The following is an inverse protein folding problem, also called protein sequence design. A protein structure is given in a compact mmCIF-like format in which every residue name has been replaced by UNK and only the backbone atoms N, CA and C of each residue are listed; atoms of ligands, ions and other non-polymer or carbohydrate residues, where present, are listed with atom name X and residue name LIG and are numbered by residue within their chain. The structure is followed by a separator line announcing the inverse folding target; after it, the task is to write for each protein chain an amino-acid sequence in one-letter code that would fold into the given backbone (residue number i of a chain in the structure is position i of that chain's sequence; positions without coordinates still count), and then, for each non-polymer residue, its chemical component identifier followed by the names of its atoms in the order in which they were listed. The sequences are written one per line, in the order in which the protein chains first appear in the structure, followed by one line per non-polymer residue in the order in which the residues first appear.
data_IF_587172493848
#
_entry.id   IF_587172493848
#
_cell.length_a   1.000
_cell.length_b   1.000
_cell.length_c   1.000
_cell.angle_alpha   90.00
_cell.angle_beta   90.00
_cell.angle_gamma   90.00
#
_symmetry.space_group_name_H-M   'P 1'
#
loop_
_entity.id
_entity.type
_entity.pdbx_description
1 polymer ?
#
# COMPACT_ATOMS: atom_id res chain seq x y z
N UNK A 1 12.99 -9.35 17.31
CA UNK A 1 13.23 -9.10 15.72
C UNK A 1 13.52 -7.43 15.64
N UNK A 2 15.00 -6.81 15.92
CA UNK A 2 15.28 -5.56 15.45
C UNK A 2 15.42 -5.18 13.91
N UNK A 3 15.52 -4.03 13.52
CA UNK A 3 15.70 -3.76 11.98
C UNK A 3 16.80 -2.68 12.18
N UNK A 4 17.38 -2.13 11.27
CA UNK A 4 18.67 -1.33 11.11
C UNK A 4 18.92 -0.77 10.34
N UNK A 5 19.60 0.14 9.68
CA UNK A 5 19.70 0.52 8.00
C UNK A 5 21.53 0.68 8.64
N UNK A 6 21.82 0.02 7.23
CA UNK A 6 23.56 -0.22 7.90
C UNK A 6 24.41 1.16 6.98
N UNK A 7 25.05 2.25 7.64
CA UNK A 7 25.21 3.39 7.88
C UNK A 7 26.51 3.17 6.67
N UNK A 8 27.19 2.24 5.68
CA UNK A 8 27.52 2.71 4.87
C UNK A 8 27.29 2.10 2.98
N UNK A 9 26.03 1.33 3.36
CA UNK A 9 25.15 1.35 2.59
C UNK A 9 23.68 1.38 2.25
N UNK A 10 23.34 1.60 3.45
CA UNK A 10 21.45 2.35 3.38
C UNK A 10 20.74 1.04 3.42
N UNK A 11 21.54 0.05 3.69
CA UNK A 11 20.83 -1.41 3.23
C UNK A 11 20.20 -2.10 4.73
N UNK A 12 18.71 -2.25 4.79
CA UNK A 12 17.70 -2.59 5.60
C UNK A 12 18.04 -3.80 6.14
N UNK A 13 18.68 -4.09 7.26
CA UNK A 13 19.28 -5.85 8.26
C UNK A 13 18.35 -5.80 8.92
N UNK A 14 18.45 -7.17 9.02
CA UNK A 14 16.79 -7.58 10.28
C UNK A 14 17.57 -8.73 10.90
N UNK A 15 18.01 -8.77 12.10
CA UNK A 15 18.26 -9.09 13.45
C UNK A 15 17.67 -9.48 14.25
N UNK A 16 18.40 -10.47 15.41
CA UNK A 16 17.41 -10.72 16.45
C UNK A 16 17.96 -9.40 17.74
N UNK A 17 17.09 -9.55 18.84
CA UNK A 17 17.48 -8.16 19.26
C UNK A 17 18.40 -8.58 20.50
N UNK A 18 19.21 -10.17 20.43
CA UNK A 18 20.27 -10.27 21.41
C UNK A 18 21.70 -9.73 20.35
N UNK A 19 21.35 -8.94 19.63
CA UNK A 19 22.81 -8.51 18.40
C UNK A 19 22.73 -6.74 19.13
N UNK A 20 21.44 -6.47 19.66
CA UNK A 20 21.37 -5.52 20.17
C UNK A 20 22.88 -4.34 21.14
N UNK A 21 23.77 -3.78 20.15
CA UNK A 21 24.72 -3.62 21.01
C UNK A 21 26.55 -4.07 20.54
N UNK A 22 25.86 -5.57 19.75
CA UNK A 22 26.65 -6.42 19.28
C UNK A 22 27.49 -6.35 17.82
N UNK A 23 28.69 -6.25 17.71
CA UNK A 23 29.32 -6.23 16.16
C UNK A 23 28.41 -7.08 14.95
N UNK A 24 27.59 -6.29 14.01
CA UNK A 24 26.76 -7.25 13.31
C UNK A 24 27.40 -6.72 11.99
N UNK A 25 27.58 -7.56 10.87
CA UNK A 25 28.18 -7.51 9.65
C UNK A 25 27.03 -7.81 8.41
N UNK A 26 27.06 -6.69 7.69
CA UNK A 26 26.35 -6.46 6.53
C UNK A 26 26.63 -7.15 5.59
N UNK A 27 25.69 -8.49 5.53
CA UNK A 27 25.55 -9.06 3.93
C UNK A 27 26.35 -8.30 2.77
N UNK A 28 25.54 -6.98 2.49
CA UNK A 28 25.55 -6.52 0.78
C UNK A 28 26.85 -6.04 0.85
N UNK A 29 27.46 -5.33 2.15
CA UNK A 29 28.53 -4.54 1.95
C UNK A 29 30.18 -4.80 2.57
N UNK A 30 29.66 -5.76 2.91
CA UNK A 30 30.54 -6.65 4.15
C UNK A 30 31.17 -6.04 5.40
N UNK A 31 30.42 -4.56 5.28
CA UNK A 31 30.91 -3.81 7.13
C UNK A 31 30.27 -4.28 7.90
N UNK A 32 31.45 -4.52 8.94
CA UNK A 32 31.26 -4.96 10.38
C UNK A 32 30.91 -3.48 10.74
N UNK A 33 29.68 -3.29 11.71
CA UNK A 33 29.51 -2.18 12.63
C UNK A 33 28.83 -2.24 13.61
N UNK A 34 28.58 -1.93 14.58
CA UNK A 34 27.87 -1.53 16.03
C UNK A 34 26.35 -1.67 15.78
N UNK A 35 25.49 -2.58 15.83
CA UNK A 35 23.90 -2.37 15.82
C UNK A 35 23.65 -1.62 17.09
N UNK A 36 23.02 -0.61 16.89
CA UNK A 36 22.27 0.20 18.01
C UNK A 36 21.58 -0.30 19.27
N UNK A 37 21.49 0.13 20.27
CA UNK A 37 21.15 -0.83 21.39
C UNK A 37 19.05 -0.59 21.33
N UNK A 38 19.14 -0.13 20.45
CA UNK A 38 17.53 -0.04 19.93
C UNK A 38 16.95 0.13 18.26
N UNK A 39 15.87 -0.67 18.19
CA UNK A 39 15.31 -0.43 16.98
C UNK A 39 15.59 1.09 16.69
N UNK A 40 16.22 1.62 15.86
CA UNK A 40 16.19 3.12 15.31
C UNK A 40 15.31 3.33 14.48
N UNK A 41 14.67 2.59 13.53
CA UNK A 41 13.25 2.38 12.40
C UNK A 41 11.79 2.39 13.71
N UNK A 42 11.15 3.91 13.66
CA UNK A 42 10.14 3.54 14.17
C UNK A 42 9.35 2.23 13.54
N UNK A 43 8.03 2.03 14.13
CA UNK A 43 6.92 0.85 13.77
C UNK A 43 6.74 1.52 12.49
N UNK A 44 6.80 0.97 11.14
CA UNK A 44 6.53 1.61 10.17
C UNK A 44 4.76 1.38 10.43
N UNK A 45 4.35 2.51 10.36
CA UNK A 45 3.31 3.32 10.71
C UNK A 45 2.13 1.50 10.49
N UNK A 46 1.84 0.98 11.52
CA UNK A 46 0.53 0.88 11.93
C UNK A 46 -0.44 0.78 11.18
N UNK A 47 -1.44 -0.04 10.21
CA UNK A 47 -2.68 -0.14 9.41
C UNK A 47 -3.49 0.74 10.31
N UNK A 48 -3.23 2.10 10.65
CA UNK A 48 -4.33 3.08 10.92
C UNK A 48 -5.16 3.17 10.12
N UNK A 49 -6.41 2.69 10.74
CA UNK A 49 -7.12 2.77 9.82
C UNK A 49 -7.79 3.91 9.01
N UNK A 50 -6.85 4.42 8.50
CA UNK A 50 -7.21 5.89 7.98
C UNK A 50 -7.71 5.94 6.47
N UNK A 51 -8.87 6.53 6.54
CA UNK A 51 -9.05 7.17 5.19
C UNK A 51 -8.70 8.46 4.40
N UNK A 52 -7.96 8.19 3.42
CA UNK A 52 -6.92 9.42 2.54
C UNK A 52 -8.20 9.09 1.27
N UNK A 53 -8.70 10.62 1.28
CA UNK A 53 -9.42 11.21 0.10
C UNK A 53 -8.72 12.52 0.09
N UNK A 54 -9.49 12.96 -0.84
CA UNK A 54 -9.30 14.03 -2.12
C UNK A 54 -10.53 15.21 -1.82
N UNK A 55 -9.98 16.43 -1.17
CA UNK A 55 -11.35 17.40 -1.48
C UNK A 55 -11.88 17.64 -3.12
N UNK A 56 -13.24 17.68 -3.23
CA UNK A 56 -13.73 18.06 -4.40
C UNK A 56 -13.79 19.08 -5.04
N UNK A 57 -13.36 20.07 -4.15
CA UNK A 57 -13.19 21.59 -4.70
C UNK A 57 -11.84 22.40 -4.62
N UNK A 58 -10.79 21.86 -3.39
CA UNK A 58 -9.42 22.24 -3.86
C UNK A 58 -8.23 21.02 -3.91
N UNK A 59 -8.36 19.96 -4.30
CA UNK A 59 -7.71 18.52 -4.75
C UNK A 59 -6.86 18.48 -3.26
N UNK A 60 -7.30 19.17 -2.24
CA UNK A 60 -6.15 18.75 -1.06
C UNK A 60 -6.49 17.46 -0.71
N UNK A 61 -5.36 16.06 -0.27
CA UNK A 61 -5.35 15.44 0.19
C UNK A 61 -5.81 15.44 1.52
N UNK A 62 -6.48 15.02 2.24
CA UNK A 62 -7.07 14.66 3.45
C UNK A 62 -7.13 12.99 4.15
N UNK A 63 -6.12 12.92 5.15
CA UNK A 63 -6.73 11.56 5.61
C UNK A 63 -7.06 11.67 7.41
N UNK A 64 -7.96 10.84 7.31
CA UNK A 64 -8.80 10.96 8.58
C UNK A 64 -9.41 10.07 9.49
N UNK A 65 -9.25 9.41 10.71
CA UNK A 65 -9.49 8.04 11.18
C UNK A 65 -10.76 7.30 10.53
N UNK A 66 -10.97 6.20 10.49
CA UNK A 66 -11.80 5.49 10.00
C UNK A 66 -13.48 5.71 10.96
N UNK A 67 -13.32 6.23 11.95
CA UNK A 67 -14.17 6.89 12.96
C UNK A 67 -15.21 7.92 12.38
N UNK A 68 -14.49 8.36 11.25
CA UNK A 68 -15.07 9.70 10.46
C UNK A 68 -15.98 9.29 9.03
N UNK A 69 -15.56 8.24 9.15
CA UNK A 69 -16.45 7.79 7.73
C UNK A 69 -18.19 7.90 8.01
N UNK A 70 -18.09 8.54 7.04
CA UNK A 70 -20.14 9.07 6.75
C UNK A 70 -20.05 10.23 7.39
N UNK A 71 -18.98 11.15 8.00
CA UNK A 71 -19.24 12.61 8.93
C UNK A 71 -19.19 13.47 7.78
N UNK A 72 -19.71 14.48 7.65
CA UNK A 72 -19.55 15.71 7.18
C UNK A 72 -17.94 16.19 8.03
N UNK A 73 -17.16 16.92 7.38
CA UNK A 73 -15.52 17.33 8.11
C UNK A 73 -15.54 18.73 7.59
N UNK A 74 -15.22 19.93 7.85
CA UNK A 74 -14.80 20.57 6.89
C UNK A 74 -13.22 20.82 6.43
N UNK A 75 -13.51 21.08 5.12
CA UNK A 75 -11.67 20.94 4.39
C UNK A 75 -10.99 21.98 5.00
N UNK A 76 -9.59 21.14 5.55
CA UNK A 76 -8.62 22.29 6.43
C UNK A 76 -8.35 23.33 5.11
N UNK A 77 -8.04 23.22 4.02
CA UNK A 77 -7.38 24.46 3.05
C UNK A 77 -8.49 25.10 2.40
N UNK A 78 -9.81 24.81 2.08
CA UNK A 78 -10.95 25.85 1.96
C UNK A 78 -12.03 26.10 2.34
N UNK A 79 -12.27 25.12 3.81
CA UNK A 79 -13.17 25.29 4.60
C UNK A 79 -14.78 24.36 4.11
N UNK A 80 -14.71 23.99 2.65
CA UNK A 80 -15.86 23.61 2.76
C UNK A 80 -16.48 22.34 3.11
N UNK A 81 -17.44 22.17 3.70
CA UNK A 81 -17.87 21.20 4.14
C UNK A 81 -18.23 19.82 3.16
N UNK A 82 -17.46 18.62 2.99
CA UNK A 82 -17.20 17.48 2.75
C UNK A 82 -17.55 16.38 3.34
N UNK A 83 -18.69 15.53 2.65
CA UNK A 83 -18.75 13.99 3.57
C UNK A 83 -17.72 12.81 3.15
N UNK A 84 -16.99 12.80 4.22
CA UNK A 84 -15.96 11.39 4.17
C UNK A 84 -16.59 10.20 3.92
N UNK A 85 -15.82 9.93 2.54
CA UNK A 85 -16.03 8.31 1.72
C UNK A 85 -16.12 7.21 2.86
N UNK A 86 -16.99 6.40 3.22
CA UNK A 86 -16.90 5.76 4.32
C UNK A 86 -15.44 4.77 3.62
N UNK A 87 -14.74 4.00 4.13
CA UNK A 87 -14.10 2.77 3.01
C UNK A 87 -14.76 1.81 2.84
N UNK A 88 -15.57 1.33 2.04
CA UNK A 88 -16.15 -0.04 1.55
C UNK A 88 -15.87 -0.88 2.83
N UNK A 89 -16.34 -1.52 4.24
CA UNK A 89 -15.64 -2.39 4.68
C UNK A 89 -15.46 -3.37 3.96
N UNK A 90 -14.01 -3.88 4.24
CA UNK A 90 -13.74 -4.73 2.90
C UNK A 90 -14.95 -5.97 2.45
N UNK A 91 -15.39 -5.65 1.57
CA UNK A 91 -16.37 -6.71 0.55
C UNK A 91 -15.27 -7.12 -0.37
N UNK A 92 -15.33 -8.78 0.17
CA UNK A 92 -13.97 -9.32 -0.47
C UNK A 92 -14.11 -9.01 -1.57
N UNK A 93 -12.96 -8.05 -2.43
CA UNK A 93 -12.89 -7.64 -4.23
C UNK A 93 -13.15 -8.97 -4.58
N UNK A 94 -14.54 -9.34 -5.24
CA UNK A 94 -14.77 -10.60 -6.12
C UNK A 94 -13.98 -9.89 -7.22
N UNK A 95 -13.23 -10.60 -7.50
CA UNK A 95 -12.32 -10.36 -8.73
C UNK A 95 -13.00 -10.20 -9.49
N UNK A 96 -13.15 -9.42 -10.64
CA UNK A 96 -13.81 -9.28 -12.00
C UNK A 96 -12.78 -10.33 -12.88
N UNK A 97 -12.46 -11.08 -12.83
CA UNK A 97 -11.96 -12.05 -13.60
C UNK A 97 -12.66 -13.02 -13.55
N UNK A 98 -13.67 -13.14 -14.37
CA UNK A 98 -14.60 -13.85 -14.78
C UNK A 98 -15.60 -13.74 -15.89
N UNK A 99 -15.43 -12.82 -17.44
CA UNK A 99 -16.09 -12.72 -17.99
C UNK A 99 -15.65 -13.54 -18.72
N UNK A 100 -16.29 -15.13 -18.78
CA UNK A 100 -16.93 -16.00 -20.05
C UNK A 100 -16.09 -14.98 -21.32
N UNK A 101 -15.58 -15.07 -21.70
CA UNK A 101 -15.26 -14.83 -23.34
C UNK A 101 -16.02 -15.64 -24.35
N UNK A 102 -16.77 -16.05 -24.38
CA UNK A 102 -18.02 -16.41 -25.31
C UNK A 102 -17.21 -16.38 -26.81
N UNK A 103 -16.48 -17.45 -27.36
CA UNK A 103 -15.92 -17.25 -28.82
C UNK A 103 -16.98 -16.58 -29.73
N UNK A 104 -17.06 -16.03 -30.98
CA UNK A 104 -17.70 -15.44 -31.74
C UNK A 104 -17.77 -16.82 -32.69
N UNK A 105 -19.05 -17.29 -32.82
CA UNK A 105 -19.87 -18.23 -33.49
C UNK A 105 -19.53 -17.27 -34.85
N UNK A 106 -18.62 -17.66 -35.79
CA UNK A 106 -18.89 -17.18 -37.30
C UNK A 106 -18.86 -18.17 -37.82
N UNK A 107 -20.44 -17.84 -37.55
CA UNK A 107 -20.95 -18.84 -39.27
C UNK A 107 -20.98 -18.44 -40.55
N UNK A 108 -20.11 -18.86 -41.65
CA UNK A 108 -19.69 -18.72 -42.88
C UNK A 108 -19.52 -19.90 -43.49
N UNK A 109 -21.27 -20.05 -43.69
CA UNK A 109 -21.37 -21.13 -44.44
C UNK A 109 -22.01 -20.47 -45.89
N UNK A 110 -21.39 -21.26 -47.15
CA UNK A 110 -20.73 -21.37 -48.30
C UNK A 110 -21.35 -20.95 -49.43
N UNK A 111 -20.90 -20.44 -50.43
CA UNK A 111 -20.95 -21.36 -51.54
C UNK A 111 -19.45 -20.85 -52.23
N UNK A 112 -18.55 -21.40 -53.48
CA UNK A 112 -19.07 -22.54 -54.86
C UNK A 112 -17.65 -22.44 -55.12
N UNK A 113 -17.75 -23.62 -56.31
CA UNK A 113 -16.88 -24.24 -57.05
C UNK A 113 -15.90 -23.41 -57.84
N UNK A 114 -14.85 -24.04 -58.53
CA UNK A 114 -14.32 -24.22 -59.90
C UNK A 114 -13.11 -25.62 -59.53
N UNK A 115 -12.69 -26.35 -60.32
CA UNK A 115 -12.03 -26.87 -61.03
C UNK A 115 -11.51 -28.42 -61.24
#
# INVERSE_FOLDING_TARGET
MMRFACPRCGQHIEADDDFAGQPVSCPYCQYSFTAPLASTLPPKAEPSNDISFRCARCGQHIAIDAAGAGLTVPCPKCGQNLVVPAPPKAVPVQNPASIPVAPPIITDVPPIIKN
#
